data_IF_700446024798
#
_entry.id   IF_700446024798
#
_cell.length_a   1.000
_cell.length_b   1.000
_cell.length_c   1.000
_cell.angle_alpha   90.00
_cell.angle_beta   90.00
_cell.angle_gamma   90.00
#
_symmetry.space_group_name_H-M   'P 1'
#
loop_
_entity.id
_entity.type
_entity.pdbx_description
1 polymer ?
#
# COMPACT_ATOMS: atom_id res chain seq x y z
N UNK A 1 25.04 -3.25 16.67
CA UNK A 1 25.57 -4.11 15.58
C UNK A 1 25.86 -3.21 14.29
N UNK A 2 27.35 -3.20 13.83
CA UNK A 2 27.28 -2.93 12.99
C UNK A 2 27.34 -2.92 11.17
N UNK A 3 26.01 -2.12 10.78
CA UNK A 3 25.97 -3.10 9.83
C UNK A 3 26.83 -2.77 8.60
N UNK A 4 27.67 -3.68 8.59
CA UNK A 4 28.02 -4.12 7.13
C UNK A 4 27.41 -3.69 5.78
N UNK A 5 27.72 -2.38 4.86
CA UNK A 5 26.96 -2.44 3.96
C UNK A 5 27.77 -3.10 2.86
N UNK A 6 27.95 -4.35 2.60
CA UNK A 6 28.12 -5.00 1.65
C UNK A 6 28.09 -3.90 0.06
N UNK A 7 29.05 -3.98 -0.50
CA UNK A 7 29.08 -3.18 -1.90
C UNK A 7 28.44 -4.55 -2.55
N UNK A 8 27.38 -3.69 -3.69
CA UNK A 8 25.74 -4.21 -4.00
C UNK A 8 26.78 -5.39 -5.43
N UNK A 9 26.42 -6.60 -5.39
CA UNK A 9 26.75 -7.67 -6.36
C UNK A 9 25.78 -7.78 -7.40
N UNK A 10 26.68 -7.25 -8.62
CA UNK A 10 25.67 -7.46 -9.59
C UNK A 10 25.67 -5.84 -10.41
N UNK A 11 24.70 -5.34 -11.20
CA UNK A 11 23.90 -4.11 -11.96
C UNK A 11 23.27 -3.72 -11.18
N UNK A 12 23.22 -3.79 -9.85
CA UNK A 12 22.12 -3.09 -8.85
C UNK A 12 23.04 -1.67 -8.27
N UNK A 13 22.62 -0.39 -8.53
CA UNK A 13 23.25 0.20 -7.36
C UNK A 13 22.77 0.16 -6.14
N UNK A 14 21.85 0.06 -5.19
CA UNK A 14 22.25 -0.17 -3.88
C UNK A 14 21.32 -2.09 -3.64
N UNK A 15 21.94 -2.47 -2.58
CA UNK A 15 20.77 -3.17 -2.28
C UNK A 15 20.56 -3.27 -0.68
N UNK A 16 19.46 -3.66 -0.61
CA UNK A 16 18.36 -3.94 1.01
C UNK A 16 18.11 -5.09 1.77
N UNK A 17 18.08 -5.53 3.03
CA UNK A 17 16.99 -6.85 3.05
C UNK A 17 16.27 -5.46 3.26
N UNK A 18 14.63 -6.71 3.41
CA UNK A 18 13.60 -6.37 3.83
C UNK A 18 12.70 -6.25 4.71
N UNK A 19 12.11 -5.41 5.29
CA UNK A 19 11.38 -5.69 6.64
C UNK A 19 9.80 -5.24 6.14
N UNK A 20 9.03 -5.05 7.29
CA UNK A 20 7.27 -4.60 7.23
C UNK A 20 7.35 -3.05 6.59
N UNK A 21 8.59 -2.39 6.22
CA UNK A 21 8.54 -1.09 6.09
C UNK A 21 9.99 -1.46 4.97
N UNK A 22 9.36 -1.26 3.72
CA UNK A 22 10.32 -1.08 2.63
C UNK A 22 11.08 0.11 2.86
N UNK A 23 12.95 0.12 2.25
CA UNK A 23 13.51 1.30 1.50
C UNK A 23 12.33 2.05 0.40
N UNK A 24 12.47 3.38 0.06
CA UNK A 24 11.94 3.98 -0.48
C UNK A 24 12.75 5.10 -0.96
N UNK A 25 12.36 5.68 -1.96
CA UNK A 25 12.87 7.05 -2.95
C UNK A 25 11.73 7.79 -3.50
N UNK A 26 11.67 9.18 -3.53
CA UNK A 26 10.98 10.32 -3.87
C UNK A 26 10.93 9.88 -5.54
N UNK A 27 9.64 9.54 -5.45
CA UNK A 27 7.80 9.72 -5.05
C UNK A 27 7.53 9.43 -3.73
N UNK A 28 7.49 8.21 -3.90
CA UNK A 28 7.62 7.39 -3.07
C UNK A 28 8.03 7.49 -1.67
N UNK A 29 7.27 7.87 -0.52
CA UNK A 29 7.75 8.17 0.67
C UNK A 29 7.72 6.80 1.69
N UNK A 30 6.90 6.00 1.26
CA UNK A 30 6.69 4.85 2.80
C UNK A 30 5.99 3.76 1.97
N UNK A 31 6.52 2.59 2.27
CA UNK A 31 5.74 1.30 1.67
C UNK A 31 5.76 0.54 2.79
N UNK A 32 4.55 0.06 3.34
CA UNK A 32 4.27 -1.22 4.37
C UNK A 32 3.72 -2.27 3.68
N UNK A 33 4.21 -3.49 4.04
CA UNK A 33 3.38 -5.12 3.69
C UNK A 33 2.83 -6.06 4.84
N UNK A 34 2.22 -6.22 4.64
CA UNK A 34 1.66 -7.01 6.01
C UNK A 34 1.21 -8.10 5.53
N UNK A 35 1.31 -9.21 6.33
CA UNK A 35 0.81 -10.83 5.61
C UNK A 35 0.44 -11.24 7.31
N UNK A 36 -0.50 -11.58 7.36
CA UNK A 36 -1.67 -12.02 8.85
C UNK A 36 -2.05 -13.10 8.52
N UNK A 37 -1.97 -14.55 9.48
CA UNK A 37 -3.49 -15.09 8.78
C UNK A 37 -4.29 -15.23 10.22
N UNK A 38 -4.79 -14.23 10.08
CA UNK A 38 -6.33 -14.61 11.49
C UNK A 38 -6.82 -15.64 11.40
N UNK A 39 -7.36 -16.01 12.33
CA UNK A 39 -8.67 -17.39 12.90
C UNK A 39 -9.86 -16.54 12.15
N UNK A 40 -10.87 -17.63 12.44
CA UNK A 40 -11.65 -17.86 12.29
C UNK A 40 -12.48 -16.03 13.07
N UNK A 41 -13.74 -15.11 12.44
CA UNK A 41 -14.21 -14.09 12.95
C UNK A 41 -15.06 -14.61 13.73
N UNK A 42 -15.57 -13.75 14.87
CA UNK A 42 -16.52 -13.76 15.71
C UNK A 42 -18.09 -12.95 15.19
N UNK A 43 -18.93 -13.15 15.62
CA UNK A 43 -20.64 -12.08 15.26
C UNK A 43 -19.48 -10.70 15.26
N UNK A 44 -18.69 -10.09 15.39
CA UNK A 44 -18.31 -8.33 15.39
C UNK A 44 -16.78 -8.44 14.35
N UNK A 45 -16.79 -9.56 13.90
CA UNK A 45 -16.16 -10.16 12.84
C UNK A 45 -14.24 -9.48 13.67
N UNK A 46 -13.95 -10.17 14.71
CA UNK A 46 -12.73 -9.54 15.36
C UNK A 46 -12.41 -11.32 15.56
N UNK A 47 -11.29 -11.63 16.13
CA UNK A 47 -10.74 -13.04 16.71
C UNK A 47 -11.39 -13.08 18.18
N UNK A 48 -10.93 -14.46 17.92
CA UNK A 48 -11.91 -15.11 19.52
C UNK A 48 -10.79 -14.69 20.86
N UNK A 49 -11.34 -14.39 21.71
CA UNK A 49 -11.02 -13.57 23.06
C UNK A 49 -9.55 -14.68 23.38
N UNK A 50 -9.89 -15.60 23.42
CA UNK A 50 -8.50 -16.54 23.92
C UNK A 50 -7.59 -16.41 22.97
N UNK A 51 -7.55 -16.21 21.72
CA UNK A 51 -6.05 -16.07 20.86
C UNK A 51 -5.47 -14.52 20.79
N UNK A 52 -6.22 -13.21 21.32
CA UNK A 52 -5.88 -11.86 21.98
C UNK A 52 -5.53 -11.70 23.29
N UNK A 53 -6.29 -12.93 24.03
CA UNK A 53 -5.68 -12.60 25.57
C UNK A 53 -4.50 -12.35 26.07
N UNK A 54 -3.87 -11.49 26.66
CA UNK A 54 -2.56 -11.08 27.04
C UNK A 54 -1.58 -10.30 26.15
N UNK A 55 -2.05 -10.09 24.76
CA UNK A 55 -1.67 -9.22 24.30
C UNK A 55 -1.76 -7.66 24.26
N UNK A 56 -1.19 -6.86 23.84
CA UNK A 56 -1.00 -5.42 23.80
C UNK A 56 -1.98 -4.59 22.62
N UNK A 57 -3.06 -4.84 23.09
CA UNK A 57 -3.81 -4.36 21.61
C UNK A 57 -3.92 -3.01 22.06
N UNK A 58 -4.00 -2.24 20.82
CA UNK A 58 -3.89 -0.96 20.61
C UNK A 58 -2.31 -0.68 20.10
N UNK A 59 -1.37 -1.49 20.26
CA UNK A 59 0.04 -1.24 19.87
C UNK A 59 0.81 -2.68 19.97
N UNK A 60 0.24 -3.85 18.79
CA UNK A 60 0.12 -4.67 18.84
C UNK A 60 1.09 -5.14 17.20
N UNK A 61 2.00 -4.73 17.52
CA UNK A 61 2.95 -5.24 16.26
C UNK A 61 3.52 -6.36 16.14
N UNK A 62 3.67 -7.61 16.98
CA UNK A 62 4.46 -8.21 16.84
C UNK A 62 3.48 -9.33 16.75
N UNK A 63 4.15 -10.57 15.65
CA UNK A 63 3.32 -11.76 14.89
C UNK A 63 3.27 -13.30 15.96
N UNK A 64 2.16 -13.08 16.63
CA UNK A 64 1.56 -14.43 17.96
C UNK A 64 0.61 -14.82 16.92
N UNK A 65 0.57 -16.00 16.84
CA UNK A 65 -0.38 -17.14 16.69
C UNK A 65 -0.13 -16.70 14.84
N UNK A 66 0.48 -16.34 14.51
CA UNK A 66 0.44 -15.90 12.80
C UNK A 66 -0.03 -14.08 12.63
N UNK A 67 -0.50 -13.81 13.65
CA UNK A 67 -1.38 -12.45 12.94
C UNK A 67 -0.50 -11.56 13.91
N UNK A 68 -1.17 -10.16 13.78
CA UNK A 68 -1.11 -9.11 14.77
C UNK A 68 -2.33 -8.35 14.89
N UNK A 69 -2.48 -7.40 15.70
CA UNK A 69 -3.62 -6.47 16.44
C UNK A 69 -3.30 -5.52 15.68
N UNK A 70 -2.30 -4.66 15.31
CA UNK A 70 -2.01 -3.04 15.13
C UNK A 70 -2.62 -2.58 16.02
N UNK A 71 -2.98 -1.13 15.55
CA UNK A 71 -3.56 -0.18 16.78
C UNK A 71 -5.12 -0.58 17.08
N UNK A 72 -5.57 -1.57 16.43
CA UNK A 72 -6.98 -2.76 16.32
C UNK A 72 -7.01 -3.22 17.43
N UNK A 73 -8.46 -2.69 19.04
CA UNK A 73 -8.34 -3.29 20.65
C UNK A 73 -9.21 -4.54 19.89
N UNK A 74 -10.50 -4.29 19.11
CA UNK A 74 -11.11 -5.96 18.92
C UNK A 74 -11.40 -6.23 17.34
N UNK A 75 -11.22 -5.57 16.63
CA UNK A 75 -11.14 -5.91 15.22
C UNK A 75 -9.80 -5.35 14.74
N UNK A 76 -8.88 -6.32 14.02
CA UNK A 76 -7.41 -5.72 13.65
C UNK A 76 -7.52 -4.30 12.58
N UNK A 77 -6.45 -3.70 12.30
CA UNK A 77 -6.22 -2.73 11.94
C UNK A 77 -6.03 -1.21 12.29
N UNK A 78 -5.96 -0.30 11.31
CA UNK A 78 -5.96 1.18 12.08
C UNK A 78 -7.19 1.68 12.55
N UNK A 79 -7.50 2.17 13.54
CA UNK A 79 -8.84 3.17 14.17
C UNK A 79 -8.53 4.75 13.43
N UNK A 80 -9.33 5.50 13.68
CA UNK A 80 -9.19 6.98 13.30
C UNK A 80 -7.84 7.18 13.18
N UNK A 81 -6.69 7.61 12.34
CA UNK A 81 -5.84 8.29 11.99
C UNK A 81 -5.56 9.47 11.02
N UNK A 82 -5.12 10.26 11.29
CA UNK A 82 -4.89 11.63 10.08
C UNK A 82 -4.01 11.42 9.21
N UNK A 83 -3.99 12.26 7.99
CA UNK A 83 -3.06 12.26 6.71
C UNK A 83 -2.88 13.49 6.05
N UNK A 84 -1.92 13.82 5.86
CA UNK A 84 -2.04 15.12 5.25
C UNK A 84 -0.28 15.26 4.32
N UNK A 85 -0.85 15.68 3.29
CA UNK A 85 0.22 16.33 2.03
C UNK A 85 1.05 14.79 1.50
N UNK A 86 0.21 13.97 1.36
CA UNK A 86 0.79 12.54 0.30
C UNK A 86 -0.64 11.77 -0.04
N UNK A 87 -0.47 10.97 -0.94
CA UNK A 87 -1.54 10.15 -1.65
C UNK A 87 -1.06 8.78 -0.95
N UNK A 88 -2.01 8.06 -0.45
CA UNK A 88 -1.99 6.53 0.20
C UNK A 88 -2.71 5.94 -0.86
N UNK A 89 -2.14 4.25 -1.11
CA UNK A 89 -2.42 3.58 -2.34
C UNK A 89 -2.53 2.35 -1.59
N UNK A 90 -3.70 1.36 -1.11
CA UNK A 90 -3.96 0.40 -0.18
C UNK A 90 -4.28 -0.75 -0.93
N UNK A 91 -3.52 -1.67 -1.24
CA UNK A 91 -3.79 -2.95 -2.25
C UNK A 91 -3.92 -3.98 -0.72
N UNK A 92 -5.14 -4.27 -0.52
CA UNK A 92 -5.19 -5.90 -0.11
C UNK A 92 -5.92 -7.27 -1.04
N UNK A 93 -4.35 -7.59 -1.25
CA UNK A 93 -4.41 -9.03 -1.90
C UNK A 93 -5.35 -10.09 -1.71
N UNK A 94 -5.33 -10.21 -0.09
CA UNK A 94 -5.52 -11.10 0.76
C UNK A 94 -6.87 -10.71 1.30
N UNK A 95 -8.19 -10.78 2.21
CA UNK A 95 -8.84 -10.19 2.80
C UNK A 95 -9.49 -9.05 2.54
N UNK A 96 -9.54 -8.36 3.21
CA UNK A 96 -11.09 -7.48 3.46
C UNK A 96 -9.92 -6.16 4.18
N UNK A 97 -10.10 -4.67 3.84
CA UNK A 97 -9.95 -3.45 4.57
C UNK A 97 -11.38 -2.83 4.36
N UNK A 98 -12.06 -2.82 5.44
CA UNK A 98 -13.48 -1.02 5.56
C UNK A 98 -12.92 0.21 6.34
N UNK A 99 -13.36 0.73 5.18
CA UNK A 99 -12.50 2.21 5.12
C UNK A 99 -13.66 2.81 5.03
N UNK A 100 -13.68 4.46 6.58
CA UNK A 100 -14.45 5.18 7.21
C UNK A 100 -13.65 6.31 7.06
N UNK A 101 -14.60 7.37 6.58
CA UNK A 101 -13.78 8.92 6.95
C UNK A 101 -14.50 10.01 6.95
N UNK A 102 -13.79 11.17 7.74
CA UNK A 102 -14.03 12.19 8.19
C UNK A 102 -15.18 13.20 6.98
N UNK A 103 -15.14 12.98 5.64
CA UNK A 103 -15.93 12.99 4.71
C UNK A 103 -17.23 12.88 4.59
N UNK A 104 -17.41 11.36 5.05
CA UNK A 104 -18.72 10.54 5.40
C UNK A 104 -18.50 9.79 4.44
N UNK A 105 -17.26 9.41 3.42
CA UNK A 105 -17.50 8.02 2.95
C UNK A 105 -17.26 6.42 3.72
N UNK A 106 -18.15 5.85 2.99
CA UNK A 106 -17.00 3.92 3.65
C UNK A 106 -17.52 3.24 2.71
N UNK A 107 -16.43 2.28 3.07
CA UNK A 107 -16.42 1.16 1.70
C UNK A 107 -16.12 0.01 2.23
N UNK A 108 -16.49 -1.06 1.59
CA UNK A 108 -15.22 -2.28 1.97
C UNK A 108 -14.72 -3.05 0.57
N UNK A 109 -13.45 -2.84 0.56
CA UNK A 109 -12.73 -3.44 -0.55
C UNK A 109 -11.61 -4.93 -0.63
N UNK A 110 -11.04 -5.19 -0.95
CA UNK A 110 -9.93 -6.84 -0.95
C UNK A 110 -9.90 -7.02 -2.15
N UNK A 111 -9.10 -7.87 -1.83
CA UNK A 111 -9.01 -9.58 -2.82
C UNK A 111 -8.64 -9.08 -4.02
N UNK A 112 -7.65 -7.78 -4.08
CA UNK A 112 -6.99 -7.65 -5.82
C UNK A 112 -7.35 -5.82 -6.20
N UNK A 113 -8.42 -5.45 -4.80
CA UNK A 113 -9.00 -3.69 -5.45
C UNK A 113 -8.28 -3.18 -4.70
N UNK A 114 -8.26 -1.51 -5.56
CA UNK A 114 -7.10 -1.11 -5.02
C UNK A 114 -7.54 0.58 -4.47
N UNK A 115 -7.24 0.49 -3.32
CA UNK A 115 -8.05 1.97 -2.96
C UNK A 115 -7.11 3.39 -2.80
N UNK A 116 -7.52 4.36 -3.20
CA UNK A 116 -6.30 5.39 -3.99
C UNK A 116 -7.22 6.97 -2.83
N UNK A 117 -6.20 7.07 -1.13
CA UNK A 117 -6.92 7.91 -1.03
C UNK A 117 -5.74 9.43 -1.40
N UNK A 118 -6.26 10.38 -1.27
CA UNK A 118 -5.32 11.91 -1.67
C UNK A 118 -6.07 12.56 -0.77
N UNK A 119 -5.05 12.86 0.25
CA UNK A 119 -4.79 13.78 1.48
C UNK A 119 -4.05 14.79 1.21
N UNK A 120 -3.92 16.21 0.51
CA UNK A 120 -3.44 17.24 0.29
C UNK A 120 -3.50 17.87 1.64
N UNK A 121 -4.54 18.14 2.24
CA UNK A 121 -5.08 18.79 3.65
C UNK A 121 -5.08 17.64 4.66
N UNK A 122 -5.56 18.45 5.49
CA UNK A 122 -5.81 18.01 6.80
C UNK A 122 -6.98 16.42 6.99
N UNK A 123 -6.84 15.30 7.01
CA UNK A 123 -7.71 13.93 6.19
C UNK A 123 -7.77 13.32 7.32
N UNK A 124 -9.05 12.44 7.82
CA UNK A 124 -8.74 11.46 8.55
C UNK A 124 -9.78 10.19 8.49
N UNK A 125 -9.18 9.17 8.14
CA UNK A 125 -9.62 7.70 8.25
C UNK A 125 -9.56 6.88 8.70
N UNK A 126 -9.88 5.56 9.16
CA UNK A 126 -10.12 4.52 9.53
C UNK A 126 -9.65 3.14 8.17
N UNK A 127 -8.60 2.08 8.41
CA UNK A 127 -9.02 1.35 7.85
C UNK A 127 -8.90 -0.01 8.67
N UNK A 128 -9.57 -0.66 8.62
CA UNK A 128 -10.19 -1.85 9.83
C UNK A 128 -10.23 -3.04 8.81
N UNK A 129 -9.33 -4.26 9.22
CA UNK A 129 -9.32 -5.64 8.73
C UNK A 129 -10.65 -6.53 8.56
N UNK A 130 -12.00 -5.96 8.87
CA UNK A 130 -12.82 -7.52 9.35
C UNK A 130 -12.74 -8.86 8.65
N UNK A 131 -12.36 -9.52 9.93
CA UNK A 131 -12.75 -11.07 9.74
C UNK A 131 -14.43 -11.67 9.60
N UNK A 132 -14.06 -11.54 8.07
CA UNK A 132 -15.76 -11.99 8.12
C UNK A 132 -16.00 -13.26 7.53
N UNK A 133 -15.16 -14.25 7.53
CA UNK A 133 -15.00 -16.00 7.78
C UNK A 133 -15.31 -16.20 8.71
N UNK A 134 -16.55 -16.54 9.18
CA UNK A 134 -16.62 -16.98 10.73
C UNK A 134 -16.38 -18.39 11.18
N UNK A 135 -16.35 -19.44 10.20
CA UNK A 135 -15.36 -20.56 10.39
C UNK A 135 -14.29 -21.31 10.09
N UNK A 136 -13.98 -20.44 8.56
CA UNK A 136 -12.58 -20.25 8.12
C UNK A 136 -11.03 -19.72 8.79
N UNK A 137 -10.33 -19.60 8.77
CA UNK A 137 -9.05 -18.45 8.67
C UNK A 137 -9.59 -17.33 7.70
N UNK A 138 -8.96 -16.24 7.90
CA UNK A 138 -8.82 -15.10 7.42
C UNK A 138 -7.67 -14.27 7.23
N UNK A 139 -6.96 -15.15 6.09
CA UNK A 139 -5.74 -14.29 5.60
C UNK A 139 -5.67 -13.48 5.14
N UNK A 140 -4.56 -12.41 5.48
CA UNK A 140 -4.68 -11.15 4.92
C UNK A 140 -3.48 -10.69 4.39
N UNK A 141 -3.38 -10.53 2.83
CA UNK A 141 -1.77 -9.72 2.65
C UNK A 141 -2.48 -8.73 2.13
N UNK A 142 -1.71 -7.11 2.78
CA UNK A 142 -2.26 -6.08 2.75
C UNK A 142 -0.55 -5.08 2.26
N UNK A 143 -0.61 -4.75 1.01
CA UNK A 143 0.38 -3.76 0.37
C UNK A 143 0.04 -1.85 0.52
N UNK A 144 0.49 -1.41 1.33
CA UNK A 144 0.20 -0.22 1.97
C UNK A 144 1.45 0.90 1.01
N UNK A 145 0.89 1.69 -0.03
CA UNK A 145 2.12 2.47 -0.40
C UNK A 145 1.18 4.21 -0.28
N UNK A 146 2.16 4.65 -0.50
CA UNK A 146 2.50 6.20 -0.04
C UNK A 146 3.47 7.09 -1.28
N UNK A 147 2.89 7.97 -1.87
CA UNK A 147 3.49 9.25 -2.46
C UNK A 147 3.26 10.57 -2.28
N UNK A 148 3.96 11.48 -2.13
CA UNK A 148 4.57 12.42 -1.99
C UNK A 148 3.97 13.26 -2.65
N UNK A 149 2.73 14.58 -2.19
CA UNK A 149 2.42 15.35 -2.72
C UNK A 149 3.57 16.75 -3.29
N UNK A 150 3.65 17.53 -4.37
CA UNK A 150 4.15 18.40 -4.58
C UNK A 150 3.59 19.39 -3.58
N UNK A 151 4.83 20.82 -3.18
CA UNK A 151 4.30 21.51 -2.11
C UNK A 151 3.30 22.56 -2.50
N UNK A 152 2.92 22.60 -3.90
CA UNK A 152 2.33 23.63 -4.35
C UNK A 152 0.61 22.67 -4.74
N UNK A 153 0.55 21.40 -4.38
CA UNK A 153 -0.51 20.84 -4.48
C UNK A 153 -1.11 20.38 -3.02
N UNK A 154 -0.30 20.90 -1.77
CA UNK A 154 -0.16 20.32 -0.32
C UNK A 154 -1.04 22.28 0.27
N UNK A 155 -1.80 21.62 1.46
CA UNK A 155 -2.73 22.29 1.61
C UNK A 155 -4.00 22.79 0.69
N UNK A 156 -4.73 21.77 -0.32
CA UNK A 156 -5.67 22.23 -1.13
C UNK A 156 -6.64 21.62 -0.16
N UNK A 157 -7.81 21.86 0.01
CA UNK A 157 -9.35 21.84 0.64
C UNK A 157 -9.91 20.64 0.02
N UNK A 158 -9.30 19.62 -1.14
CA UNK A 158 -10.07 18.92 -2.22
C UNK A 158 -9.25 16.95 -1.91
N UNK A 159 -9.72 16.67 -0.79
CA UNK A 159 -9.61 15.67 -0.46
C UNK A 159 -10.28 14.46 -1.29
N UNK A 160 -9.82 12.92 -1.58
CA UNK A 160 -10.46 12.30 -3.01
C UNK A 160 -10.27 10.97 -2.37
N UNK A 161 -11.12 9.99 -1.97
CA UNK A 161 -11.03 8.46 -2.16
C UNK A 161 -11.36 7.74 -3.02
N UNK A 162 -11.15 6.96 -3.77
CA UNK A 162 -11.50 6.17 -5.15
C UNK A 162 -11.15 4.74 -5.04
N UNK A 163 -11.77 3.97 -5.35
CA UNK A 163 -11.60 2.73 -5.38
C UNK A 163 -11.52 1.94 -7.04
N UNK A 164 -10.90 1.15 -7.43
CA UNK A 164 -10.74 0.64 -8.43
C UNK A 164 -10.84 -0.86 -7.86
N UNK A 165 -11.73 -1.47 -8.57
CA UNK A 165 -12.14 -2.71 -8.53
C UNK A 165 -11.13 -3.66 -8.86
N UNK A 166 -10.96 -4.57 -8.70
CA UNK A 166 -10.03 -5.74 -9.19
C UNK A 166 -10.37 -6.13 -9.95
N UNK A 167 -11.91 -6.52 -11.15
CA UNK A 167 -12.05 -6.26 -12.11
C UNK A 167 -11.61 -5.38 -13.61
N UNK A 168 -11.55 -3.87 -13.42
CA UNK A 168 -11.12 -2.96 -13.55
C UNK A 168 -9.70 -3.07 -13.80
N UNK A 169 -8.96 -3.82 -13.06
CA UNK A 169 -7.64 -3.59 -12.91
C UNK A 169 -7.04 -4.22 -14.40
N UNK A 170 -6.13 -3.12 -15.16
CA UNK A 170 -5.29 -4.04 -16.07
C UNK A 170 -4.03 -4.66 -15.87
N UNK A 171 -4.04 -6.08 -16.23
CA UNK A 171 -3.21 -7.23 -16.20
C UNK A 171 -2.92 -7.39 -17.25
N UNK A 172 -1.42 -7.65 -17.19
CA UNK A 172 -0.65 -8.54 -18.76
C UNK A 172 -0.14 -10.02 -18.34
N UNK A 173 -0.94 -11.29 -19.18
CA UNK A 173 -0.61 -12.25 -18.76
C UNK A 173 0.64 -13.60 -19.65
N UNK A 174 1.30 -14.09 -19.41
CA UNK A 174 1.83 -14.45 -20.61
C UNK A 174 1.98 -16.01 -19.58
N UNK A 175 2.71 -17.08 -20.46
CA UNK A 175 2.89 -18.38 -19.49
C UNK A 175 3.74 -18.15 -18.29
N UNK A 176 3.41 -18.39 -17.64
CA UNK A 176 4.08 -18.20 -16.12
C UNK A 176 4.16 -17.05 -15.99
N UNK A 177 3.83 -15.68 -16.26
CA UNK A 177 3.74 -14.27 -15.72
C UNK A 177 2.18 -13.92 -15.72
N UNK A 178 2.23 -13.08 -14.64
CA UNK A 178 1.12 -11.85 -14.34
C UNK A 178 1.83 -10.66 -14.23
N UNK A 179 1.34 -10.20 -14.85
CA UNK A 179 1.61 -8.68 -14.30
C UNK A 179 0.35 -7.22 -14.08
N UNK A 180 -0.13 -7.37 -12.53
CA UNK A 180 -1.11 -5.76 -12.41
C UNK A 180 -0.10 -4.62 -12.45
N UNK A 181 -0.97 -4.24 -13.22
CA UNK A 181 -0.27 -2.46 -13.68
C UNK A 181 -1.48 -1.73 -12.55
N UNK A 182 -0.71 -1.47 -11.23
CA UNK A 182 -1.82 -0.61 -10.75
C UNK A 182 -1.66 1.25 -10.38
N UNK A 183 -0.47 1.25 -11.27
CA UNK A 183 -0.19 3.06 -12.16
C UNK A 183 0.68 2.61 -12.92
N UNK A 184 0.52 3.43 -14.04
CA UNK A 184 1.62 3.43 -15.28
C UNK A 184 0.88 3.05 -16.93
N UNK A 185 2.13 2.55 -17.48
CA UNK A 185 2.12 1.71 -18.75
C UNK A 185 2.76 0.73 -18.32
N UNK A 186 2.04 -0.67 -19.11
CA UNK A 186 3.20 -1.75 -19.48
C UNK A 186 2.43 -2.88 -20.53
N UNK A 187 3.09 -3.03 -21.48
CA UNK A 187 2.51 -3.79 -22.46
C UNK A 187 1.33 -3.26 -23.14
N UNK A 188 1.16 -2.24 -23.19
CA UNK A 188 -0.04 -1.59 -23.85
C UNK A 188 -1.19 -1.63 -22.69
N UNK A 189 -0.99 -2.14 -21.69
CA UNK A 189 -1.86 -1.93 -20.62
C UNK A 189 -1.68 -0.66 -19.62
N UNK A 190 -2.86 0.20 -19.11
CA UNK A 190 -2.57 1.45 -18.60
C UNK A 190 -3.42 1.65 -17.60
N UNK A 191 -3.39 2.43 -16.28
CA UNK A 191 -4.13 2.58 -15.48
C UNK A 191 -3.18 4.17 -14.97
N UNK A 192 -4.10 5.18 -14.43
CA UNK A 192 -3.33 6.26 -13.80
C UNK A 192 -4.11 6.71 -12.33
N UNK A 193 -3.61 7.31 -11.53
CA UNK A 193 -4.87 7.47 -10.26
C UNK A 193 -5.25 8.49 -10.61
N UNK A 194 -6.70 7.62 -9.76
CA UNK A 194 -8.00 8.79 -10.22
C UNK A 194 -8.19 9.49 -9.17
N UNK A 195 -6.78 10.31 -8.43
CA UNK A 195 -7.22 11.32 -7.23
C UNK A 195 -7.42 12.45 -8.10
N UNK A 196 -7.88 13.16 -7.46
CA UNK A 196 -7.95 15.13 -7.82
C UNK A 196 -6.77 15.70 -7.66
N UNK A 197 -5.90 14.90 -6.97
CA UNK A 197 -4.66 15.67 -6.45
C UNK A 197 -3.37 14.46 -6.74
N UNK A 198 -2.53 14.08 -7.51
CA UNK A 198 -1.83 13.27 -7.31
C UNK A 198 -0.66 13.85 -8.22
N UNK A 199 0.81 12.90 -8.17
CA UNK A 199 2.02 12.65 -8.57
C UNK A 199 2.04 11.62 -9.24
N UNK A 200 1.14 10.65 -9.42
CA UNK A 200 0.96 9.21 -9.89
C UNK A 200 0.38 9.67 -11.01
N UNK A 201 0.96 10.29 -12.21
CA UNK A 201 0.46 10.88 -13.64
C UNK A 201 1.06 10.44 -14.82
N UNK A 202 0.82 10.12 -15.69
CA UNK A 202 1.63 9.88 -17.01
C UNK A 202 2.47 10.65 -17.12
N UNK A 203 2.83 12.16 -16.98
CA UNK A 203 3.81 13.38 -17.16
C UNK A 203 5.35 13.33 -16.02
N UNK A 204 4.82 12.20 -15.17
CA UNK A 204 5.78 12.53 -14.09
C UNK A 204 6.65 10.33 -13.75
N UNK A 205 6.15 9.74 -15.07
CA UNK A 205 6.62 8.70 -15.72
C UNK A 205 6.51 7.52 -14.19
N UNK A 206 5.41 8.12 -13.28
CA UNK A 206 4.94 6.49 -12.47
C UNK A 206 4.45 5.71 -12.68
N UNK A 207 5.33 4.39 -12.41
CA UNK A 207 4.61 2.83 -12.46
C UNK A 207 4.61 2.04 -11.17
N UNK A 208 3.81 1.33 -11.22
CA UNK A 208 3.62 0.98 -9.67
C UNK A 208 3.21 -0.66 -10.67
N UNK A 209 4.17 -1.67 -10.71
CA UNK A 209 3.92 -3.21 -11.11
C UNK A 209 3.83 -3.94 -9.71
N UNK A 210 2.74 -4.70 -9.63
CA UNK A 210 2.75 -5.98 -8.76
C UNK A 210 2.77 -7.75 -10.03
N UNK A 211 4.59 -8.23 -9.83
CA UNK A 211 4.12 -9.13 -11.04
C UNK A 211 4.39 -10.79 -9.76
N UNK A 212 3.52 -11.85 -10.45
CA UNK A 212 4.24 -12.79 -10.16
C UNK A 212 4.28 -13.67 -11.18
N UNK A 213 5.34 -14.82 -10.67
CA UNK A 213 5.73 -15.29 -11.31
C UNK A 213 5.66 -17.18 -11.19
N UNK A 214 5.33 -17.97 -11.94
CA UNK A 214 5.18 -19.24 -11.50
C UNK A 214 6.82 -19.92 -11.78
N UNK A 215 7.16 -21.18 -11.22
CA UNK A 215 8.09 -21.95 -11.44
C UNK A 215 8.96 -21.72 -12.84
N UNK A 216 10.10 -21.08 -13.14
CA UNK A 216 10.65 -20.76 -14.38
C UNK A 216 9.53 -19.79 -15.01
N UNK A 217 8.90 -19.35 -14.70
CA UNK A 217 7.81 -18.06 -14.96
C UNK A 217 9.36 -16.69 -15.90
N UNK A 218 9.12 -15.93 -16.73
CA UNK A 218 10.00 -15.02 -17.17
C UNK A 218 9.00 -13.34 -17.02
N UNK A 219 9.78 -12.49 -16.39
CA UNK A 219 9.66 -11.19 -16.56
C UNK A 219 10.52 -10.46 -17.34
N UNK A 220 10.07 -9.44 -18.41
CA UNK A 220 11.16 -8.43 -18.58
C UNK A 220 10.38 -7.12 -18.74
N UNK A 221 11.21 -5.60 -18.36
CA UNK A 221 10.69 -4.74 -18.27
C UNK A 221 12.46 -3.70 -18.80
N UNK A 222 11.47 -2.97 -20.20
CA UNK A 222 12.99 -2.06 -20.94
C UNK A 222 13.11 -1.11 -19.57
N UNK A 223 13.94 -0.13 -20.25
CA UNK A 223 14.44 1.25 -19.86
C UNK A 223 13.59 1.96 -19.33
N UNK A 224 13.59 2.56 -18.46
CA UNK A 224 12.86 3.87 -18.05
C UNK A 224 12.97 5.14 -18.35
N UNK A 225 12.33 6.06 -18.58
CA UNK A 225 13.06 8.06 -18.27
C UNK A 225 14.34 7.75 -17.62
N UNK A 226 15.02 8.58 -17.75
CA UNK A 226 16.67 8.29 -16.95
C UNK A 226 16.50 9.88 -15.62
N UNK A 227 15.63 10.47 -15.60
CA UNK A 227 15.05 10.70 -14.32
C UNK A 227 14.42 10.08 -13.26
N UNK A 228 13.83 8.50 -13.26
CA UNK A 228 13.10 7.92 -12.37
C UNK A 228 13.95 7.50 -11.20
N UNK A 229 13.73 7.31 -10.19
CA UNK A 229 14.26 6.46 -9.51
C UNK A 229 13.50 5.10 -9.57
N UNK A 230 13.75 3.98 -9.92
CA UNK A 230 13.52 2.42 -10.20
C UNK A 230 14.04 1.68 -8.87
N UNK A 231 13.52 0.58 -8.24
CA UNK A 231 13.14 0.29 -7.38
C UNK A 231 12.27 -1.36 -7.50
N UNK A 232 12.91 -1.93 -7.55
CA UNK A 232 12.44 -3.48 -7.55
C UNK A 232 12.74 -4.19 -5.84
N UNK A 233 11.70 -5.03 -6.12
CA UNK A 233 11.39 -5.46 -4.71
C UNK A 233 10.89 -7.16 -4.86
N UNK A 234 11.93 -7.85 -4.38
CA UNK A 234 11.46 -9.29 -4.61
C UNK A 234 11.22 -9.97 -3.01
N UNK A 235 9.86 -9.98 -3.05
CA UNK A 235 8.87 -10.01 -1.71
C UNK A 235 8.88 -11.39 -1.54
N UNK A 236 8.40 -12.10 -2.12
CA UNK A 236 8.18 -13.44 -1.86
C UNK A 236 8.39 -15.04 -3.01
N UNK A 237 9.45 -15.80 -2.40
CA UNK A 237 9.45 -17.09 -3.20
C UNK A 237 11.01 -17.37 -3.11
N UNK A 238 11.63 -18.23 -3.57
CA UNK A 238 12.96 -18.79 -2.74
C UNK A 238 13.89 -17.78 -3.57
N UNK A 239 14.49 -18.10 -4.70
CA UNK A 239 15.46 -17.42 -5.48
C UNK A 239 14.68 -16.74 -7.16
N UNK A 240 15.15 -16.11 -7.59
CA UNK A 240 15.66 -16.02 -9.06
C UNK A 240 16.85 -15.38 -9.62
N UNK A 241 16.85 -15.66 -11.13
CA UNK A 241 17.75 -15.16 -11.72
C UNK A 241 17.54 -13.80 -12.16
N UNK A 242 18.07 -12.16 -11.74
CA UNK A 242 17.80 -11.19 -12.02
C UNK A 242 18.60 -10.22 -12.99
N UNK A 243 18.91 -9.87 -14.01
CA UNK A 243 19.68 -9.53 -15.05
C UNK A 243 21.03 -10.58 -14.79
N UNK A 244 21.01 -11.65 -14.88
CA UNK A 244 21.74 -12.03 -14.81
C UNK A 244 22.72 -12.96 -13.74
N UNK A 245 22.17 -11.92 -12.38
CA UNK A 245 22.42 -12.68 -11.19
C UNK A 245 21.74 -14.00 -10.66
N UNK A 246 22.54 -14.31 -9.49
CA UNK A 246 21.30 -15.18 -8.47
C UNK A 246 20.62 -14.26 -7.49
N UNK A 247 19.64 -13.99 -7.36
CA UNK A 247 19.03 -13.50 -6.25
C UNK A 247 18.13 -14.63 -5.23
N UNK A 248 18.42 -13.93 -3.68
CA UNK A 248 17.16 -14.80 -3.20
C UNK A 248 16.30 -13.73 -2.66
N UNK A 249 14.92 -14.48 -2.39
CA UNK A 249 13.85 -13.68 -2.04
C UNK A 249 14.14 -12.59 -0.78
N UNK A 250 13.32 -11.64 -0.49
CA UNK A 250 13.29 -10.66 0.50
C UNK A 250 14.28 -9.84 0.74
N UNK A 251 14.62 -8.78 -0.72
CA UNK A 251 15.47 -7.80 -1.37
C UNK A 251 14.77 -6.92 -2.00
N UNK A 252 15.26 -5.77 -1.76
CA UNK A 252 14.83 -4.76 -2.83
C UNK A 252 16.50 -4.20 -3.11
N UNK A 253 16.21 -3.83 -4.42
CA UNK A 253 17.20 -3.36 -5.63
C UNK A 253 16.48 -2.13 -6.05
N UNK A 254 17.75 -1.43 -6.07
CA UNK A 254 17.94 -0.04 -6.99
C UNK A 254 18.40 -0.33 -7.88
N UNK A 255 17.97 -0.33 -9.05
CA UNK A 255 18.49 -0.57 -10.36
C UNK A 255 18.43 0.87 -11.36
N UNK A 256 19.80 1.20 -12.30
CA UNK A 256 20.17 1.94 -13.16
C UNK A 256 18.71 2.40 -14.05
N UNK A 257 17.86 3.35 -14.29
CA UNK A 257 16.25 3.24 -15.24
C UNK A 257 16.95 2.67 -16.64
N UNK A 258 18.04 3.48 -16.89
CA UNK A 258 18.43 2.97 -19.02
C UNK A 258 18.76 1.35 -18.96
N UNK A 259 18.64 0.52 -17.72
CA UNK A 259 18.73 -0.81 -17.28
C UNK A 259 17.67 -1.45 -18.64
N UNK A 260 17.57 -2.52 -19.05
CA UNK A 260 16.38 -3.73 -19.28
C UNK A 260 16.52 -4.74 -17.76
N UNK A 261 15.40 -4.28 -16.96
CA UNK A 261 15.16 -5.81 -15.93
C UNK A 261 14.47 -6.81 -16.57
N UNK A 262 15.60 -8.26 -16.82
CA UNK A 262 15.22 -9.49 -16.96
C UNK A 262 15.13 -10.37 -15.60
N UNK A 263 14.00 -10.72 -15.30
CA UNK A 263 13.96 -11.82 -14.18
C UNK A 263 13.61 -13.37 -15.30
N UNK A 264 14.38 -13.97 -14.02
CA UNK A 264 13.91 -15.70 -14.85
C UNK A 264 13.56 -16.10 -13.31
N UNK A 265 12.38 -16.31 -13.00
CA UNK A 265 12.30 -17.10 -12.05
C UNK A 265 12.61 -18.61 -11.16
N UNK A 266 12.84 -19.09 -10.11
CA UNK A 266 13.15 -20.68 -9.68
C UNK A 266 12.41 -21.13 -9.85
N UNK A 267 12.29 -21.73 -8.36
CA UNK A 267 11.29 -23.31 -8.28
C UNK A 267 9.85 -23.33 -7.75
N UNK A 268 10.04 -21.82 -7.00
CA UNK A 268 9.19 -21.86 -6.29
C UNK A 268 8.10 -20.31 -7.20
N UNK A 269 6.80 -20.23 -6.52
CA UNK A 269 5.95 -18.92 -6.93
C UNK A 269 6.84 -17.88 -6.45
N UNK A 270 6.54 -16.76 -7.49
CA UNK A 270 7.10 -15.93 -6.64
C UNK A 270 6.53 -14.35 -6.95
N UNK A 271 6.91 -13.19 -5.92
CA UNK A 271 6.45 -11.87 -6.03
C UNK A 271 6.93 -10.82 -6.41
N UNK A 272 6.94 -10.20 -7.07
CA UNK A 272 7.72 -9.21 -7.13
C UNK A 272 7.14 -8.00 -7.26
N UNK A 273 7.75 -6.34 -7.36
CA UNK A 273 6.97 -5.27 -6.95
C UNK A 273 7.63 -4.24 -7.75
N UNK A 274 7.56 -4.02 -8.95
CA UNK A 274 8.36 -2.55 -9.42
C UNK A 274 7.83 -1.41 -8.94
N UNK A 275 8.68 -0.17 -8.58
CA UNK A 275 8.21 1.05 -8.06
C UNK A 275 8.69 2.07 -9.10
N UNK A 276 8.43 2.58 -9.95
CA UNK A 276 9.35 3.49 -10.45
C UNK A 276 8.39 5.06 -10.53
N UNK A 277 9.34 6.21 -10.80
CA UNK A 277 8.80 7.41 -11.06
C UNK A 277 9.77 8.61 -10.71
N UNK A 278 9.36 10.00 -11.46
CA UNK A 278 10.48 11.08 -11.09
C UNK A 278 10.42 11.74 -10.06
N UNK A 279 11.08 11.63 -9.34
CA UNK A 279 11.45 12.53 -8.02
C UNK A 279 10.54 14.03 -8.40
N UNK A 280 10.06 14.32 -7.05
CA UNK A 280 9.52 15.38 -6.92
C UNK A 280 10.55 16.56 -6.66
N UNK A 281 11.71 15.92 -6.14
CA UNK A 281 12.84 16.82 -5.45
C UNK A 281 13.09 18.23 -5.20
N UNK A 282 11.58 18.29 -4.00
CA UNK A 282 11.41 19.13 -3.07
C UNK A 282 11.92 18.71 -2.19
N UNK A 283 12.36 19.56 -1.06
CA UNK A 283 12.71 19.58 0.13
C UNK A 283 11.51 19.43 1.01
N UNK A 284 11.28 18.35 1.73
CA UNK A 284 9.67 17.96 2.59
C UNK A 284 10.16 17.70 4.20
N UNK A 285 9.25 18.24 4.63
CA UNK A 285 9.45 17.79 6.20
C UNK A 285 8.59 16.84 6.19
N UNK A 286 8.82 15.81 7.45
CA UNK A 286 7.48 14.39 8.21
C UNK A 286 7.97 14.17 9.33
N UNK A 287 6.67 14.28 9.82
CA UNK A 287 6.92 13.76 11.03
C UNK A 287 5.67 12.85 11.17
N UNK A 288 5.33 11.47 11.60
CA UNK A 288 4.18 10.86 11.94
C UNK A 288 3.44 10.68 10.16
N UNK A 289 2.23 10.95 10.05
CA UNK A 289 1.47 10.98 9.05
C UNK A 289 1.14 13.00 8.21
N UNK A 290 2.36 13.33 8.69
CA UNK A 290 2.56 14.76 8.05
C UNK A 290 3.10 14.79 7.28
N UNK A 291 3.36 15.25 5.70
CA UNK A 291 4.51 15.61 5.22
C UNK A 291 4.18 17.01 4.27
N UNK A 292 4.76 17.98 4.79
CA UNK A 292 4.70 19.33 4.10
C UNK A 292 6.28 19.70 3.65
N UNK A 293 6.14 21.12 3.88
CA UNK A 293 7.62 21.74 3.37
C UNK A 293 8.73 22.09 4.15
N UNK A 294 8.37 22.30 5.50
CA UNK A 294 8.61 22.84 6.50
C UNK A 294 8.49 22.16 7.97
N UNK A 295 9.89 22.26 8.13
CA UNK A 295 9.72 21.63 10.24
C UNK A 295 8.42 22.71 10.66
N UNK A 296 8.40 23.81 10.57
CA UNK A 296 7.43 24.54 11.28
C UNK A 296 5.98 24.25 10.68
N UNK A 297 5.72 24.36 9.36
CA UNK A 297 4.27 23.64 9.19
C UNK A 297 3.80 22.37 9.71
N UNK A 298 5.13 21.39 9.69
CA UNK A 298 4.31 20.01 10.63
C UNK A 298 4.36 20.09 11.94
N UNK A 299 5.05 21.13 12.47
CA UNK A 299 4.68 21.72 14.10
C UNK A 299 2.31 22.09 13.91
N UNK A 300 2.71 23.08 13.31
CA UNK A 300 1.57 23.51 13.19
C UNK A 300 0.44 22.68 12.89
N UNK A 301 0.78 21.68 12.01
CA UNK A 301 -0.23 20.96 11.54
C UNK A 301 -0.48 19.84 12.61
N UNK A 302 0.71 19.63 13.50
CA UNK A 302 0.26 18.55 14.73
C UNK A 302 -0.51 18.95 15.79
N UNK A 303 -0.14 21.05 15.55
CA UNK A 303 -1.48 21.43 16.80
C UNK A 303 -2.88 21.53 16.17
N UNK A 304 -3.00 21.20 14.72
CA UNK A 304 -4.04 21.82 13.89
C UNK A 304 -5.26 20.02 14.29
N UNK A 305 -4.40 18.89 13.88
CA UNK A 305 -5.09 17.92 14.26
C UNK A 305 -5.23 17.55 15.37
N UNK A 306 -4.62 17.92 17.05
CA UNK A 306 -5.01 17.46 17.95
C UNK A 306 -6.20 18.64 18.39
N UNK A 307 -6.39 19.93 17.58
CA UNK A 307 -7.58 20.83 18.18
C UNK A 307 -8.51 20.03 17.23
N UNK A 308 -8.74 19.44 16.32
CA UNK A 308 -9.70 19.33 15.39
C UNK A 308 -10.12 17.89 15.15
N UNK A 309 -9.22 17.18 16.29
CA UNK A 309 -9.14 15.67 15.72
C UNK A 309 -10.85 15.18 16.34
N UNK A 310 -11.50 14.67 15.58
CA UNK A 310 -13.03 13.59 16.26
C UNK A 310 -14.01 14.95 15.43
N UNK A 311 -13.26 16.29 15.61
CA UNK A 311 -14.61 17.08 15.43
C UNK A 311 -15.09 17.38 13.53
N UNK A 312 -14.17 16.71 13.14
CA UNK A 312 -15.18 16.54 11.35
C UNK A 312 -15.18 14.98 10.89
N UNK A 313 -15.21 14.17 12.58
CA UNK A 313 -15.82 12.93 12.08
C UNK A 313 -17.14 12.04 12.58
N UNK A 314 -17.43 11.83 11.44
CA UNK A 314 -19.12 11.86 11.20
C UNK A 314 -20.24 10.57 11.95
N UNK A 315 -18.78 9.32 12.51
CA UNK A 315 -19.34 8.31 13.27
C UNK A 315 -19.10 7.85 14.51
N UNK A 316 -20.08 7.02 15.02
CA UNK A 316 -20.09 7.25 16.30
C UNK A 316 -19.01 6.09 16.93
N UNK A 317 -17.75 5.69 15.68
CA UNK A 317 -17.19 4.92 16.82
C UNK A 317 -15.58 4.89 15.61
N UNK A 318 -14.11 4.96 16.08
CA UNK A 318 -13.50 5.42 15.81
C UNK A 318 -12.60 4.35 14.78
N UNK A 319 -13.20 3.06 15.25
CA UNK A 319 -12.74 1.72 14.62
C UNK A 319 -13.89 1.17 14.03
N UNK A 320 -14.58 1.73 12.94
CA UNK A 320 -16.09 1.42 12.23
C UNK A 320 -15.92 0.41 11.14
N UNK A 321 -16.49 -0.87 11.59
CA UNK A 321 -16.27 -2.00 10.63
C UNK A 321 -18.10 -1.87 9.83
N UNK A 322 -17.93 -2.39 8.60
CA UNK A 322 -19.23 -2.55 8.05
C UNK A 322 -19.56 -3.76 8.06
N UNK A 323 -21.34 -3.52 8.17
CA UNK A 323 -22.04 -5.31 8.24
C UNK A 323 -21.17 -6.31 7.55
N UNK A 324 -21.42 -7.44 8.50
CA UNK A 324 -20.50 -8.77 7.79
C UNK A 324 -20.82 -9.00 6.35
N UNK A 325 -22.06 -8.66 5.67
CA UNK A 325 -22.63 -9.52 4.49
C UNK A 325 -22.57 -7.86 3.55
N UNK A 326 -22.10 -6.75 3.90
CA UNK A 326 -21.84 -5.88 3.06
C UNK A 326 -21.39 -6.21 1.39
N UNK A 327 -20.93 -6.76 1.28
CA UNK A 327 -19.72 -7.52 0.01
C UNK A 327 -18.67 -6.20 -0.19
N UNK A 328 -18.34 -6.25 -1.61
CA UNK A 328 -17.20 -4.78 -1.57
C UNK A 328 -18.35 -3.74 -2.03
N UNK A 329 -17.65 -2.67 -1.54
CA UNK A 329 -18.68 -1.27 -2.20
C UNK A 329 -17.86 0.06 -1.64
N UNK A 330 -17.90 0.91 -2.21
CA UNK A 330 -17.46 2.29 -1.92
C UNK A 330 -19.14 3.64 -1.97
N UNK A 331 -19.50 3.68 -0.82
CA UNK A 331 -20.34 4.39 -0.61
C UNK A 331 -19.67 6.08 -0.06
N UNK A 332 -20.48 7.22 -1.07
CA UNK A 332 -20.12 8.18 -0.89
C UNK A 332 -21.04 9.05 0.06
N UNK A 333 -20.23 10.15 0.70
CA UNK A 333 -21.61 10.98 1.36
C UNK A 333 -22.60 11.67 0.91
N UNK A 334 -22.72 11.85 -0.57
CA UNK A 334 -23.97 11.71 -0.98
C UNK A 334 -24.63 11.16 -1.41
N UNK A 335 -24.22 9.68 -0.86
CA UNK A 335 -25.38 8.47 -0.94
C UNK A 335 -25.13 7.52 -2.24
N UNK A 336 -23.89 8.39 -3.14
CA UNK A 336 -23.75 7.21 -4.35
C UNK A 336 -22.76 6.11 -3.48
N UNK A 337 -23.69 5.08 -4.23
CA UNK A 337 -23.06 3.30 -3.94
C UNK A 337 -22.13 2.91 -5.16
N UNK A 338 -21.03 2.81 -5.49
CA UNK A 338 -20.51 2.43 -6.52
C UNK A 338 -19.68 0.50 -5.62
N UNK A 339 -20.24 -0.40 -6.46
CA UNK A 339 -19.81 -1.87 -6.82
C UNK A 339 -18.94 -2.19 -7.68
N UNK A 340 -18.81 -3.10 -7.36
CA UNK A 340 -17.53 -3.95 -8.54
C UNK A 340 -18.66 -4.06 -9.45
N UNK A 341 -18.20 -4.01 -11.13
CA UNK A 341 -18.59 -4.38 -12.09
C UNK A 341 -19.01 -5.88 -12.21
N UNK A 342 -20.07 -6.07 -12.80
CA UNK A 342 -20.28 -7.70 -13.16
C UNK A 342 -19.83 -8.32 -13.66
#
# INVERSE_FOLDING_TARGET
MAFFSRKPKGPFIKTSEMTMHWDTEDPFIFVSHHEDDYPHGNAQMAPPLQEISGRNLGRDYKKTFGFRMYNGKVVPGFPMHAHWGYETITLPQTGYVDHSDCEGNTGRFGFGDVQWVSAPGFYEHCEMYPLVDQEGRNPNDITQIMIALPLEKKNLPESSVNTVWKEEMPYFETEGCRVQVICGEYNGKSVWSPSTHTWADKSHSVRILRVELDPSGKFEVGPADPKVNRNLYFVSGDKARIMGFEVIWNLHMKIDPGATVDIENGSEKSVFWLLEGEPIGQKMSMFGPILLGTDQEVRDALQTIRLEEFKRWPWDVIDRVNPIDSGRFLLRSDGTRETPPE
#
